data_IF_266981290496
#
_entry.id   IF_266981290496
#
_cell.length_a   1.000
_cell.length_b   1.000
_cell.length_c   1.000
_cell.angle_alpha   90.00
_cell.angle_beta   90.00
_cell.angle_gamma   90.00
#
_symmetry.space_group_name_H-M   'P 1'
#
loop_
_entity.id
_entity.type
_entity.pdbx_description
1 polymer ?
#
# COMPACT_ATOMS: atom_id res chain seq x y z
N UNK A 1 2.77 -12.18 0.82
CA UNK A 1 3.16 -11.75 2.14
C UNK A 1 4.56 -12.84 2.65
N UNK A 2 4.26 -14.06 2.05
CA UNK A 2 5.79 -14.85 2.38
C UNK A 2 6.98 -14.46 1.22
N UNK A 3 6.07 -13.88 -0.09
CA UNK A 3 7.07 -13.72 -1.43
C UNK A 3 7.90 -12.44 -0.81
N UNK A 4 7.37 -11.42 -0.63
CA UNK A 4 7.71 -10.28 -0.13
C UNK A 4 8.65 -10.59 1.01
N UNK A 5 8.62 -11.31 1.94
CA UNK A 5 9.14 -11.41 3.10
C UNK A 5 10.58 -12.62 2.31
N UNK A 6 10.36 -13.60 1.25
CA UNK A 6 11.78 -13.87 0.74
C UNK A 6 12.31 -12.82 -0.31
N UNK A 7 11.74 -11.96 -0.64
CA UNK A 7 12.33 -10.67 -1.93
C UNK A 7 13.16 -9.67 -0.79
N UNK A 8 12.39 -9.22 0.46
CA UNK A 8 13.48 -8.97 1.40
C UNK A 8 14.69 -9.60 2.27
N UNK A 9 14.33 -10.60 2.23
CA UNK A 9 15.39 -11.56 2.95
C UNK A 9 16.37 -11.72 1.60
N UNK A 10 16.67 -11.97 0.46
CA UNK A 10 17.49 -11.87 -0.23
C UNK A 10 17.91 -10.41 -0.62
N UNK A 11 17.34 -9.59 -0.42
CA UNK A 11 17.75 -8.24 -0.47
C UNK A 11 18.75 -7.77 0.73
N UNK A 12 18.40 -8.54 2.04
CA UNK A 12 19.39 -8.34 3.36
C UNK A 12 20.42 -9.23 2.95
N UNK A 13 19.82 -10.25 2.69
CA UNK A 13 21.37 -11.80 2.17
C UNK A 13 22.21 -11.43 2.00
N UNK A 14 22.58 -10.69 0.91
CA UNK A 14 23.69 -10.82 -0.31
C UNK A 14 24.51 -9.60 0.49
N UNK A 15 24.04 -8.40 0.68
CA UNK A 15 24.99 -7.66 1.54
C UNK A 15 26.20 -8.05 2.29
N UNK A 16 25.15 -9.45 3.24
CA UNK A 16 25.86 -9.51 4.50
C UNK A 16 27.32 -10.93 4.03
N UNK A 17 27.25 -11.19 3.05
CA UNK A 17 28.33 -12.43 2.44
C UNK A 17 29.17 -11.62 1.54
N UNK A 18 28.77 -10.28 1.00
CA UNK A 18 29.92 -9.26 0.36
C UNK A 18 30.93 -8.64 0.79
N UNK A 19 29.85 -8.19 2.03
CA UNK A 19 30.88 -7.69 3.17
C UNK A 19 31.88 -8.19 3.89
N UNK A 20 31.97 -9.27 3.92
CA UNK A 20 32.27 -10.51 4.56
C UNK A 20 34.19 -10.79 3.59
N UNK A 21 33.97 -10.47 2.56
CA UNK A 21 35.22 -10.81 1.68
C UNK A 21 36.17 -9.27 1.17
N UNK A 22 35.42 -8.49 1.40
CA UNK A 22 36.83 -7.27 1.42
C UNK A 22 36.94 -6.94 -0.01
N UNK A 23 35.85 -7.19 -1.19
CA UNK A 23 36.26 -7.04 -2.39
C UNK A 23 35.26 -5.92 -2.74
N UNK A 24 35.56 -5.13 -3.82
CA UNK A 24 34.14 -4.02 -3.94
C UNK A 24 32.67 -4.58 -4.04
N UNK A 25 32.26 -4.27 -3.16
CA UNK A 25 30.73 -5.50 -2.72
C UNK A 25 29.12 -4.28 -3.12
N UNK A 26 30.06 -3.28 -3.27
CA UNK A 26 28.70 -2.25 -3.50
C UNK A 26 27.52 -2.66 -4.83
N UNK A 27 28.28 -2.50 -6.05
CA UNK A 27 27.88 -3.13 -7.13
C UNK A 27 27.20 -4.22 -7.75
N UNK A 28 27.87 -5.54 -7.12
CA UNK A 28 27.28 -6.88 -7.30
C UNK A 28 25.64 -7.12 -6.45
N UNK A 29 25.86 -6.07 -5.38
CA UNK A 29 24.52 -6.26 -4.47
C UNK A 29 23.71 -4.88 -4.54
N UNK A 30 23.95 -3.75 -5.39
CA UNK A 30 22.58 -3.37 -6.32
C UNK A 30 21.85 -4.46 -7.36
N UNK A 31 22.84 -4.79 -8.39
CA UNK A 31 22.93 -5.47 -9.43
C UNK A 31 21.78 -6.47 -8.89
N UNK A 32 22.28 -7.53 -8.06
CA UNK A 32 21.71 -8.53 -7.45
C UNK A 32 20.13 -8.11 -7.00
N UNK A 33 19.88 -6.78 -6.15
CA UNK A 33 18.50 -6.26 -5.82
C UNK A 33 17.62 -6.23 -6.48
N UNK A 34 18.19 -5.05 -7.79
CA UNK A 34 17.45 -5.12 -9.20
C UNK A 34 16.98 -5.97 -9.33
N UNK A 35 17.67 -7.09 -10.11
CA UNK A 35 17.16 -8.54 -10.69
C UNK A 35 16.77 -9.21 -10.16
N UNK A 36 16.80 -9.23 -9.02
CA UNK A 36 15.61 -10.34 -7.97
C UNK A 36 14.16 -9.44 -7.60
N UNK A 37 14.75 -8.22 -8.00
CA UNK A 37 12.84 -7.50 -8.36
C UNK A 37 12.38 -7.12 -9.20
N UNK A 38 13.08 -7.40 -10.12
CA UNK A 38 12.66 -6.87 -11.75
C UNK A 38 12.33 -9.03 -12.11
N UNK A 39 12.73 -10.09 -11.38
CA UNK A 39 12.72 -11.34 -11.61
C UNK A 39 10.85 -11.48 -10.79
N UNK A 40 11.11 -10.43 -9.64
CA UNK A 40 9.35 -11.48 -8.84
C UNK A 40 8.30 -10.33 -9.53
N UNK A 41 8.90 -9.37 -10.42
CA UNK A 41 7.67 -8.45 -10.91
C UNK A 41 6.92 -8.90 -12.40
N UNK A 42 8.08 -9.66 -12.92
CA UNK A 42 7.82 -10.13 -14.47
C UNK A 42 7.16 -11.24 -14.28
N UNK A 43 7.69 -12.38 -13.16
CA UNK A 43 7.08 -13.80 -13.11
C UNK A 43 6.38 -13.89 -12.20
N UNK A 44 5.50 -12.96 -11.41
CA UNK A 44 4.56 -12.58 -10.55
C UNK A 44 3.41 -13.47 -11.60
N UNK A 45 2.93 -14.32 -11.34
CA UNK A 45 1.78 -15.23 -11.91
C UNK A 45 0.35 -14.07 -10.79
N UNK A 46 -0.44 -13.77 -11.27
CA UNK A 46 -1.87 -13.04 -11.06
C UNK A 46 -2.61 -14.34 -11.52
N UNK A 47 -2.32 -15.23 -10.71
CA UNK A 47 -4.03 -16.29 -10.37
C UNK A 47 -4.90 -16.04 -10.27
N UNK A 48 -5.04 -15.05 -9.56
CA UNK A 48 -6.38 -15.00 -8.67
C UNK A 48 -7.43 -13.69 -9.63
N UNK A 49 -8.47 -14.23 -9.68
CA UNK A 49 -9.82 -13.92 -10.20
C UNK A 49 -10.03 -12.26 -8.82
N UNK A 50 -10.12 -11.46 -9.77
CA UNK A 50 -10.04 -9.65 -8.42
C UNK A 50 -11.16 -9.30 -9.03
N UNK A 51 -12.16 -8.90 -8.32
CA UNK A 51 -13.22 -7.70 -8.98
C UNK A 51 -12.72 -6.65 -8.39
N UNK A 52 -12.92 -5.49 -9.10
CA UNK A 52 -12.35 -4.12 -9.14
C UNK A 52 -13.71 -3.53 -9.58
N UNK A 53 -14.23 -2.21 -8.47
CA UNK A 53 -15.68 -2.05 -9.25
C UNK A 53 -15.72 -1.44 -10.50
N UNK A 54 -14.62 -0.19 -10.49
CA UNK A 54 -14.28 0.13 -11.76
C UNK A 54 -14.48 -0.56 -12.72
N UNK A 55 -13.65 -1.37 -12.94
CA UNK A 55 -13.32 -2.37 -13.88
C UNK A 55 -14.43 -3.45 -14.43
N UNK A 56 -14.94 -3.98 -13.49
CA UNK A 56 -15.52 -4.81 -13.16
C UNK A 56 -17.59 -4.53 -13.67
N UNK A 57 -17.53 -2.80 -13.61
CA UNK A 57 -18.94 -2.48 -12.99
C UNK A 57 -18.77 -1.84 -14.54
N UNK A 58 -19.82 -1.77 -15.40
CA UNK A 58 -19.92 -0.84 -16.61
C UNK A 58 -20.26 0.06 -16.30
N UNK A 59 -19.38 1.61 -16.52
CA UNK A 59 -19.64 2.76 -15.80
C UNK A 59 -20.17 4.04 -16.66
N UNK A 60 -20.43 3.38 -17.88
CA UNK A 60 -20.98 4.22 -19.57
C UNK A 60 -22.81 4.04 -19.20
N UNK A 61 -23.05 2.61 -19.08
CA UNK A 61 -24.56 2.43 -19.17
C UNK A 61 -24.77 2.66 -17.54
N UNK A 62 -25.78 3.59 -17.57
CA UNK A 62 -26.47 3.94 -15.58
C UNK A 62 -27.72 2.75 -15.51
N UNK A 63 -28.01 1.79 -16.48
CA UNK A 63 -28.70 0.29 -16.00
C UNK A 63 -28.06 -0.67 -15.70
N UNK A 64 -26.86 -0.73 -16.53
CA UNK A 64 -26.06 -1.73 -16.14
C UNK A 64 -25.27 -1.43 -14.75
N UNK A 65 -24.90 -0.21 -14.92
CA UNK A 65 -24.12 -0.18 -13.53
C UNK A 65 -25.04 0.03 -12.34
N UNK A 66 -26.70 0.55 -12.44
CA UNK A 66 -27.29 0.03 -11.64
C UNK A 66 -27.61 -1.45 -10.87
N UNK A 67 -27.67 -2.13 -11.90
CA UNK A 67 -27.80 -4.08 -11.98
C UNK A 67 -26.30 -4.11 -11.47
N UNK A 68 -25.52 -3.60 -11.87
CA UNK A 68 -23.71 -3.88 -11.23
C UNK A 68 -23.64 -3.69 -9.81
N UNK A 69 -24.42 -2.49 -10.00
CA UNK A 69 -24.66 -1.84 -8.00
C UNK A 69 -25.00 -2.83 -7.21
N UNK A 70 -26.65 -3.40 -7.60
CA UNK A 70 -27.32 -4.41 -6.70
C UNK A 70 -26.85 -5.83 -7.02
N UNK A 71 -26.02 -5.97 -7.57
CA UNK A 71 -25.21 -7.48 -7.72
C UNK A 71 -24.10 -7.49 -6.96
N UNK A 72 -23.54 -5.88 -6.26
CA UNK A 72 -22.32 -5.99 -5.10
C UNK A 72 -22.59 -6.98 -4.34
N UNK A 73 -23.80 -6.95 -3.44
CA UNK A 73 -24.18 -7.84 -1.82
C UNK A 73 -23.68 -9.22 -2.30
N UNK A 74 -23.85 -9.60 -3.51
CA UNK A 74 -23.66 -11.12 -4.01
C UNK A 74 -22.64 -11.31 -3.93
N UNK A 75 -21.92 -10.37 -5.18
CA UNK A 75 -20.33 -10.60 -5.30
C UNK A 75 -19.19 -10.51 -3.70
N UNK A 76 -19.63 -9.63 -2.89
CA UNK A 76 -19.22 -9.32 -1.70
C UNK A 76 -19.59 -11.15 -0.87
N UNK A 77 -20.56 -11.54 -0.86
CA UNK A 77 -20.91 -13.07 0.04
C UNK A 77 -19.91 -13.65 -0.96
N UNK A 78 -19.68 -14.03 -2.34
CA UNK A 78 -18.83 -14.71 -2.92
C UNK A 78 -17.60 -14.79 -2.56
N UNK A 79 -17.32 -13.55 -2.43
CA UNK A 79 -15.97 -13.38 -2.15
C UNK A 79 -15.03 -13.90 -1.03
N UNK A 80 -14.34 -14.59 -1.58
CA UNK A 80 -13.22 -15.42 -0.51
C UNK A 80 -12.36 -14.21 0.63
N UNK A 81 -12.01 -13.69 -0.11
CA UNK A 81 -11.07 -12.46 0.31
C UNK A 81 -11.45 -11.02 -0.03
N UNK A 82 -11.48 -10.20 0.96
CA UNK A 82 -11.58 -8.55 0.67
C UNK A 82 -10.27 -8.08 0.52
N UNK A 83 -9.46 -6.98 -0.01
CA UNK A 83 -8.50 -6.42 0.62
C UNK A 83 -8.67 -5.43 0.12
N UNK A 84 -8.61 -4.16 1.25
CA UNK A 84 -9.09 -3.06 1.84
C UNK A 84 -7.70 -2.74 1.24
N UNK A 85 -7.41 -1.66 0.33
CA UNK A 85 -6.09 -0.52 0.81
C UNK A 85 -6.45 0.45 1.39
N UNK A 86 -5.60 0.32 2.33
CA UNK A 86 -6.31 1.95 3.24
C UNK A 86 -5.14 2.79 3.21
N UNK A 87 -5.59 3.73 2.98
CA UNK A 87 -4.65 5.01 2.59
C UNK A 87 -5.65 6.29 3.63
N UNK A 88 -5.35 7.38 3.61
CA UNK A 88 -6.37 8.37 4.58
C UNK A 88 -7.24 8.85 3.76
N UNK A 89 -7.50 8.39 2.53
CA UNK A 89 -8.51 9.32 2.18
C UNK A 89 -9.67 8.05 1.96
N UNK A 90 -9.62 6.61 2.24
CA UNK A 90 -10.29 5.53 2.13
C UNK A 90 -11.80 5.71 2.87
N UNK A 91 -11.58 6.01 3.99
CA UNK A 91 -13.05 6.48 5.00
C UNK A 91 -13.83 7.83 4.81
N UNK A 92 -13.11 8.04 3.99
CA UNK A 92 -13.71 9.76 3.01
C UNK A 92 -14.73 9.28 2.08
N UNK A 93 -13.94 8.21 1.40
CA UNK A 93 -15.00 7.86 -0.15
C UNK A 93 -15.99 6.82 0.55
N UNK A 94 -17.12 7.35 -0.09
CA UNK A 94 -18.85 6.70 0.17
C UNK A 94 -18.57 5.00 -0.09
N UNK A 95 -18.27 4.86 -1.32
CA UNK A 95 -18.34 3.94 -2.18
C UNK A 95 -17.37 2.74 -1.63
N UNK A 96 -16.12 3.22 -0.42
CA UNK A 96 -15.23 1.96 0.06
C UNK A 96 -15.73 1.57 1.49
N UNK A 97 -16.49 2.87 2.40
CA UNK A 97 -16.71 2.55 3.39
C UNK A 97 -18.01 2.03 3.72
N UNK A 98 -19.00 1.90 2.24
CA UNK A 98 -20.24 1.04 2.03
C UNK A 98 -19.44 -0.46 1.95
N UNK A 99 -18.73 -0.54 0.79
CA UNK A 99 -17.92 -2.01 0.52
C UNK A 99 -17.41 -2.59 1.98
N UNK A 100 -17.25 -2.28 2.66
CA UNK A 100 -16.37 -2.18 4.16
C UNK A 100 -17.12 -2.96 5.01
N UNK A 101 -18.06 -1.73 5.04
CA UNK A 101 -19.21 -2.56 5.91
C UNK A 101 -20.30 -3.44 5.61
N UNK A 102 -20.41 -3.44 4.06
CA UNK A 102 -21.32 -4.65 3.80
C UNK A 102 -20.74 -5.82 3.55
N UNK A 103 -19.34 -6.17 3.53
CA UNK A 103 -18.55 -7.12 3.69
C UNK A 103 -18.72 -7.55 5.07
N UNK A 104 -18.28 -6.72 5.68
CA UNK A 104 -18.40 -7.30 7.48
C UNK A 104 -19.52 -7.58 8.00
N UNK A 105 -20.84 -7.00 7.41
CA UNK A 105 -21.64 -7.79 7.74
C UNK A 105 -22.62 -9.10 7.40
N UNK A 106 -21.97 -9.66 6.20
CA UNK A 106 -22.36 -10.21 5.26
C UNK A 106 -21.57 -11.35 6.25
N UNK A 107 -20.15 -11.09 6.36
CA UNK A 107 -19.03 -12.11 7.52
C UNK A 107 -19.87 -12.15 8.92
N UNK A 108 -20.57 -11.78 9.04
CA UNK A 108 -20.83 -11.89 10.08
C UNK A 108 -22.06 -13.01 10.49
N UNK A 109 -22.87 -12.81 9.61
CA UNK A 109 -24.29 -13.59 9.18
C UNK A 109 -23.81 -15.12 8.65
N UNK A 110 -22.83 -15.08 7.61
CA UNK A 110 -22.08 -16.25 7.13
C UNK A 110 -21.78 -17.19 8.23
N UNK A 111 -20.85 -16.54 9.21
CA UNK A 111 -20.33 -17.33 10.02
C UNK A 111 -21.74 -17.59 11.26
N UNK A 112 -22.56 -17.04 11.49
CA UNK A 112 -23.67 -17.49 11.92
C UNK A 112 -24.76 -18.49 11.67
N UNK A 113 -24.59 -18.57 10.22
CA UNK A 113 -25.49 -19.11 9.71
C UNK A 113 -24.75 -20.59 9.22
N UNK A 114 -23.78 -20.69 8.90
CA UNK A 114 -23.27 -21.24 7.84
C UNK A 114 -22.32 -22.33 8.64
N UNK A 115 -21.72 -21.75 10.19
CA UNK A 115 -20.43 -21.98 11.13
C UNK A 115 -19.57 -22.79 10.77
N UNK A 116 -19.06 -22.16 9.59
CA UNK A 116 -17.49 -22.03 8.89
C UNK A 116 -17.29 -20.21 9.27
N UNK A 117 -15.79 -20.53 9.19
CA UNK A 117 -15.06 -19.56 9.68
C UNK A 117 -14.93 -18.38 8.57
N UNK A 118 -15.36 -16.94 8.73
CA UNK A 118 -15.53 -15.96 8.33
C UNK A 118 -14.78 -15.82 6.94
N UNK A 119 -14.87 -15.44 5.92
CA UNK A 119 -13.82 -14.84 4.62
C UNK A 119 -12.68 -14.05 5.24
N UNK A 120 -11.73 -14.05 4.66
CA UNK A 120 -10.35 -13.27 5.12
C UNK A 120 -10.83 -12.01 4.78
N UNK A 121 -10.33 -11.18 5.53
CA UNK A 121 -9.84 -9.39 5.33
C UNK A 121 -8.52 -8.83 5.43
N UNK A 122 -8.25 -8.52 4.63
CA UNK A 122 -6.65 -7.99 4.14
C UNK A 122 -6.77 -6.43 4.49
N UNK A 123 -6.08 -5.51 5.25
CA UNK A 123 -5.91 -4.27 5.30
C UNK A 123 -4.56 -4.29 5.01
N UNK A 124 -3.99 -3.56 3.83
CA UNK A 124 -3.19 -3.51 3.48
C UNK A 124 -2.84 -1.87 3.25
N UNK A 125 -1.91 -0.96 4.58
CA UNK A 125 -1.67 0.17 4.35
C UNK A 125 -1.04 -0.01 3.15
N UNK A 126 -1.08 1.44 2.15
CA UNK A 126 -0.62 2.07 0.84
C UNK A 126 1.25 2.38 1.17
N UNK A 127 1.14 3.25 2.37
CA UNK A 127 2.00 3.51 2.88
C UNK A 127 3.42 2.62 3.25
N UNK A 128 3.22 1.38 3.04
CA UNK A 128 4.54 0.63 3.43
C UNK A 128 5.28 0.18 2.10
N UNK A 129 4.94 0.96 0.66
CA UNK A 129 5.51 0.75 -0.26
C UNK A 129 6.40 1.93 -0.05
N UNK A 130 6.16 2.88 0.03
CA UNK A 130 6.90 3.96 0.28
C UNK A 130 8.11 4.33 1.70
N UNK A 131 7.83 3.51 2.36
CA UNK A 131 8.34 3.42 3.55
C UNK A 131 9.75 2.11 3.38
N UNK A 132 9.64 1.55 2.36
CA UNK A 132 10.20 0.24 2.12
C UNK A 132 11.11 1.10 1.04
N UNK A 133 10.68 1.37 -0.23
CA UNK A 133 11.26 2.07 -0.97
C UNK A 133 12.58 3.61 -0.22
N UNK A 134 11.87 4.32 0.64
CA UNK A 134 12.84 4.82 1.42
C UNK A 134 13.79 4.10 2.01
N UNK A 135 13.85 3.05 2.73
CA UNK A 135 14.83 2.23 3.49
C UNK A 135 15.61 1.74 2.02
N UNK A 136 15.30 1.22 0.84
CA UNK A 136 16.04 0.83 -0.13
C UNK A 136 16.85 2.05 -0.37
N UNK A 137 16.70 3.26 -0.32
CA UNK A 137 17.42 4.62 -1.09
C UNK A 137 18.19 4.70 -0.01
N UNK A 138 18.28 4.81 0.99
CA UNK A 138 19.27 4.97 1.92
C UNK A 138 20.19 4.23 2.35
N UNK A 139 20.02 2.72 2.19
CA UNK A 139 20.99 1.71 2.26
C UNK A 139 21.72 1.90 0.68
N UNK A 140 21.11 1.85 -0.21
CA UNK A 140 21.58 2.12 -1.76
C UNK A 140 22.90 3.37 -1.14
N UNK A 141 22.23 4.66 -0.51
CA UNK A 141 22.97 5.74 -0.72
C UNK A 141 24.18 5.16 0.31
N UNK A 142 24.08 4.20 1.49
CA UNK A 142 25.17 4.15 1.97
C UNK A 142 25.99 3.56 1.57
N UNK A 143 25.72 2.60 0.61
CA UNK A 143 26.84 1.60 0.54
C UNK A 143 27.32 2.49 -1.04
N UNK A 144 26.85 3.32 -1.61
CA UNK A 144 27.37 4.34 -2.53
C UNK A 144 28.55 5.17 -1.80
N UNK A 145 28.12 5.55 -0.85
CA UNK A 145 29.21 6.66 -0.27
C UNK A 145 30.69 5.87 0.44
N UNK A 146 30.25 4.59 1.07
CA UNK A 146 31.03 3.85 1.31
C UNK A 146 31.98 2.89 0.55
N UNK A 147 31.43 3.15 -0.71
CA UNK A 147 32.33 2.50 -2.32
C UNK A 147 33.13 3.84 -2.56
N UNK A 148 32.33 4.92 -3.03
CA UNK A 148 33.42 5.87 -3.58
C UNK A 148 34.48 7.00 -2.62
N UNK A 149 34.46 6.66 -1.41
CA UNK A 149 35.52 6.56 -0.66
C UNK A 149 36.84 5.34 -0.76
N UNK A 150 36.43 4.40 -1.08
CA UNK A 150 37.64 3.33 -1.33
C UNK A 150 37.77 2.99 -2.83
N UNK A 151 37.74 3.52 -3.63
CA UNK A 151 38.06 3.14 -5.17
C UNK A 151 39.44 3.67 -5.93
N UNK A 152 40.20 4.35 -5.16
CA UNK A 152 41.49 4.78 -5.61
C UNK A 152 42.55 4.54 -4.34
N UNK A 153 43.14 3.41 -4.04
CA UNK A 153 44.51 3.32 -3.30
C UNK A 153 45.20 2.23 -4.49
N UNK A 154 46.28 2.81 -5.29
CA UNK A 154 47.11 1.92 -5.92
C UNK A 154 48.29 1.55 -5.16
N UNK A 155 48.29 2.04 -3.67
CA UNK A 155 49.63 1.83 -3.07
C UNK A 155 49.42 1.60 -1.54
N UNK A 156 49.49 0.37 -1.19
CA UNK A 156 50.50 -0.53 -0.67
C UNK A 156 50.58 -0.34 1.11
N UNK A 157 49.58 1.01 1.84
CA UNK A 157 49.80 0.86 3.10
C UNK A 157 49.03 -0.58 3.80
N UNK A 158 49.84 -0.85 4.91
CA UNK A 158 49.16 -1.83 5.78
C UNK A 158 47.46 -2.00 5.75
N UNK A 159 46.57 -1.30 5.96
CA UNK A 159 45.27 -0.77 5.97
C UNK A 159 44.58 -0.41 4.98
N UNK A 160 45.28 -0.19 3.66
CA UNK A 160 45.11 0.12 2.65
C UNK A 160 44.62 1.72 2.30
N UNK A 161 44.33 2.58 3.57
CA UNK A 161 43.51 3.57 3.62
C UNK A 161 44.50 4.71 4.04
N UNK A 162 44.75 5.77 4.03
CA UNK A 162 45.51 7.20 4.36
C UNK A 162 44.70 7.73 5.54
N UNK A 163 45.36 8.46 6.56
CA UNK A 163 44.18 8.45 7.73
C UNK A 163 42.99 9.77 7.08
N UNK A 164 43.63 10.56 6.31
CA UNK A 164 42.44 11.68 5.62
C UNK A 164 41.43 11.07 5.38
N UNK A 165 41.95 9.95 4.34
CA UNK A 165 40.42 9.22 3.54
C UNK A 165 39.58 8.13 4.73
N UNK A 166 40.68 7.86 5.67
CA UNK A 166 39.39 7.05 6.42
C UNK A 166 38.79 7.86 7.48
N UNK A 167 39.24 9.34 7.97
CA UNK A 167 38.06 10.12 8.50
C UNK A 167 36.96 10.40 7.37
N UNK A 168 37.45 10.79 6.02
CA UNK A 168 36.40 10.86 4.98
C UNK A 168 35.39 9.84 5.32
N UNK A 169 35.99 8.82 5.34
CA UNK A 169 34.86 7.34 4.83
C UNK A 169 33.96 7.49 6.07
N UNK A 170 34.93 7.37 6.92
CA UNK A 170 33.44 7.48 8.44
C UNK A 170 32.73 8.36 8.33
N UNK A 171 33.22 9.79 8.07
CA UNK A 171 32.52 10.75 8.21
C UNK A 171 31.49 10.88 6.95
N UNK A 172 31.53 10.53 6.09
CA UNK A 172 30.45 10.28 5.14
C UNK A 172 29.37 8.98 5.22
N UNK A 173 30.29 8.39 6.17
CA UNK A 173 29.08 6.94 6.35
C UNK A 173 27.95 7.15 7.53
N UNK A 174 28.85 7.88 8.16
CA UNK A 174 27.92 8.45 9.69
C UNK A 174 27.54 9.13 8.98
N UNK A 175 27.28 10.52 8.45
CA UNK A 175 26.12 11.87 8.01
C UNK A 175 25.34 10.48 6.97
N UNK A 176 26.04 10.07 6.08
CA UNK A 176 24.48 9.18 5.41
C UNK A 176 23.48 7.99 6.43
N UNK A 177 24.25 7.60 7.67
CA UNK A 177 23.38 6.69 8.35
C UNK A 177 22.36 7.78 9.19
N UNK A 178 23.54 8.87 9.79
CA UNK A 178 21.69 9.84 10.18
C UNK A 178 20.63 10.20 9.23
N UNK A 179 21.18 11.30 7.83
CA UNK A 179 20.29 11.52 7.28
C UNK A 179 19.24 10.14 6.76
N UNK A 180 19.84 8.99 6.81
CA UNK A 180 18.91 7.46 6.52
C UNK A 180 17.96 7.58 7.48
N UNK A 181 18.21 7.70 9.16
CA UNK A 181 17.81 7.43 10.33
C UNK A 181 16.75 8.84 10.60
N UNK A 182 16.86 9.90 10.06
CA UNK A 182 16.03 11.07 10.51
C UNK A 182 14.72 10.60 9.32
N UNK A 183 14.97 10.38 8.02
CA UNK A 183 14.16 10.38 7.01
C UNK A 183 13.16 8.99 7.29
N UNK A 184 13.59 7.85 8.15
CA UNK A 184 12.99 6.79 8.95
C UNK A 184 12.57 6.86 9.64
N UNK A 185 12.38 8.11 10.41
CA UNK A 185 11.96 8.77 11.84
C UNK A 185 11.04 9.62 11.75
N UNK A 186 11.07 10.23 10.61
CA UNK A 186 10.26 11.26 9.95
C UNK A 186 8.85 10.37 8.96
N UNK A 187 9.53 9.12 8.44
CA UNK A 187 8.33 8.64 7.67
C UNK A 187 7.74 7.56 8.96
N UNK A 188 8.31 7.21 10.13
CA UNK A 188 7.52 6.33 11.16
C UNK A 188 6.37 6.82 11.53
N UNK A 189 6.62 8.73 11.66
CA UNK A 189 6.32 9.88 12.43
C UNK A 189 4.88 10.23 11.98
N UNK A 190 5.15 9.83 10.25
CA UNK A 190 3.59 10.61 9.35
C UNK A 190 3.18 9.11 9.60
N UNK A 191 3.45 7.79 9.28
CA UNK A 191 2.53 6.70 9.30
C UNK A 191 1.79 6.60 10.55
N UNK A 192 2.44 6.97 11.84
CA UNK A 192 1.89 7.03 13.00
C UNK A 192 0.61 8.04 12.91
N UNK A 193 1.51 9.43 12.52
CA UNK A 193 0.18 9.94 12.38
C UNK A 193 -1.30 9.50 11.31
N UNK A 194 -0.96 9.36 10.24
CA UNK A 194 -1.64 9.27 9.02
C UNK A 194 -2.77 7.94 9.91
N UNK A 195 -2.18 6.92 10.77
CA UNK A 195 -2.83 5.96 11.77
C UNK A 195 -4.10 6.28 12.57
N UNK A 196 -3.37 7.77 13.34
CA UNK A 196 -4.36 8.32 13.95
C UNK A 196 -5.61 9.13 13.10
N UNK A 197 -5.23 9.63 12.11
CA UNK A 197 -6.34 10.75 11.34
C UNK A 197 -7.03 9.47 10.95
N UNK A 198 -6.61 8.25 10.54
CA UNK A 198 -7.45 7.46 9.67
C UNK A 198 -8.66 6.97 11.00
N UNK A 199 -8.26 6.74 12.45
CA UNK A 199 -9.04 6.44 13.48
C UNK A 199 -9.88 7.55 13.48
N UNK A 200 -9.68 8.75 13.78
CA UNK A 200 -10.79 9.82 14.00
C UNK A 200 -11.50 9.85 13.16
N UNK A 201 -11.19 9.91 11.53
CA UNK A 201 -12.17 9.75 11.06
C UNK A 201 -12.76 8.60 10.52
N UNK A 202 -12.99 7.30 10.80
CA UNK A 202 -13.73 6.11 11.36
C UNK A 202 -14.74 6.40 12.33
N UNK A 203 -14.48 7.20 13.34
CA UNK A 203 -15.15 7.55 14.80
C UNK A 203 -15.77 9.11 14.23
N UNK A 204 -15.84 9.84 13.46
CA UNK A 204 -16.28 11.16 12.80
C UNK A 204 -17.01 10.85 11.66
N UNK A 205 -16.62 9.48 11.32
CA UNK A 205 -17.55 9.04 9.95
C UNK A 205 -19.01 9.73 9.97
N UNK A 206 -19.77 9.80 8.48
CA UNK A 206 -21.13 10.17 8.72
C UNK A 206 -21.38 10.13 6.88
N UNK A 207 -22.06 9.00 6.81
CA UNK A 207 -22.55 8.87 5.28
C UNK A 207 -22.93 9.91 4.61
N UNK A 208 -23.37 11.16 5.15
CA UNK A 208 -24.03 12.24 4.51
C UNK A 208 -22.96 13.05 4.07
N UNK A 209 -21.90 13.22 5.36
CA UNK A 209 -20.47 13.79 4.86
C UNK A 209 -19.32 13.13 3.84
N UNK A 210 -19.31 11.93 3.76
CA UNK A 210 -18.42 11.00 3.12
C UNK A 210 -18.60 11.56 1.44
N UNK A 211 -16.76 11.76 0.77
CA UNK A 211 -17.31 11.97 -0.57
C UNK A 211 -17.07 11.01 -1.44
N UNK A 212 -18.57 11.72 -2.59
CA UNK A 212 -18.90 11.06 -3.49
C UNK A 212 -18.51 11.55 -5.16
N UNK A 213 -18.38 11.00 -5.73
CA UNK A 213 -17.64 11.63 -7.14
C UNK A 213 -18.90 12.39 -8.02
N UNK A 214 -20.34 11.36 -7.93
CA UNK A 214 -21.03 11.63 -8.37
C UNK A 214 -21.38 13.29 -7.97
N UNK A 215 -21.43 13.44 -6.49
CA UNK A 215 -21.37 14.73 -6.13
C UNK A 215 -20.82 15.61 -6.58
N UNK A 216 -19.33 15.40 -6.49
CA UNK A 216 -18.21 16.65 -6.90
C UNK A 216 -18.34 17.09 -8.36
N UNK A 217 -18.98 16.47 -9.50
CA UNK A 217 -19.64 16.69 -10.64
C UNK A 217 -20.39 17.43 -10.74
N UNK A 218 -21.60 17.20 -9.81
CA UNK A 218 -22.55 18.43 -9.67
C UNK A 218 -23.80 17.49 -10.59
N UNK A 219 -23.83 16.27 -10.41
CA UNK A 219 -24.15 15.15 -10.90
C UNK A 219 -24.40 15.63 -12.32
N UNK A 220 -23.34 15.47 -13.05
CA UNK A 220 -23.12 15.64 -14.51
C UNK A 220 -21.66 14.87 -14.92
N UNK A 221 -21.66 14.20 -15.95
CA UNK A 221 -20.89 12.99 -16.09
C UNK A 221 -19.68 14.42 -16.94
N UNK A 222 -18.82 14.19 -16.24
CA UNK A 222 -17.51 14.78 -16.50
C UNK A 222 -17.00 15.04 -18.54
N UNK A 223 -17.16 14.24 -19.31
CA UNK A 223 -17.31 14.24 -20.60
C UNK A 223 -18.26 14.68 -21.44
N UNK A 224 -19.04 13.56 -21.62
CA UNK A 224 -20.62 13.84 -22.10
C UNK A 224 -21.75 14.03 -21.64
N UNK A 225 -21.49 15.13 -20.60
CA UNK A 225 -22.25 15.99 -19.85
C UNK A 225 -23.65 16.01 -19.62
N UNK A 226 -24.02 14.67 -19.98
CA UNK A 226 -25.35 13.52 -19.41
C UNK A 226 -25.16 13.83 -17.51
N UNK A 227 -26.73 14.26 -17.43
CA UNK A 227 -27.19 14.09 -15.74
C UNK A 227 -26.65 12.62 -15.55
N UNK A 228 -25.98 12.03 -14.33
CA UNK A 228 -26.03 11.19 -14.05
C UNK A 228 -26.76 11.04 -12.26
N UNK A 229 -26.75 9.76 -12.03
CA UNK A 229 -28.06 9.79 -11.13
C UNK A 229 -27.24 9.36 -9.69
N UNK A 230 -27.29 10.29 -8.45
CA UNK A 230 -26.58 10.53 -7.23
C UNK A 230 -26.95 8.78 -6.57
N UNK A 231 -24.96 8.34 -6.90
CA UNK A 231 -24.57 7.68 -5.94
C UNK A 231 -25.04 7.46 -4.28
N UNK A 232 -25.18 8.64 -3.76
CA UNK A 232 -25.29 8.61 -2.34
C UNK A 232 -26.63 8.45 -2.21
N UNK A 233 -28.01 8.55 -3.10
CA UNK A 233 -29.40 8.41 -2.65
C UNK A 233 -29.45 6.95 -2.54
N UNK A 234 -28.36 6.27 -3.70
CA UNK A 234 -28.88 4.91 -3.78
C UNK A 234 -27.98 3.87 -2.70
N UNK A 235 -26.95 4.50 -1.92
CA UNK A 235 -26.56 3.69 -0.99
C UNK A 235 -26.90 3.94 0.17
N UNK A 236 -27.73 5.27 0.21
CA UNK A 236 -28.56 5.51 1.48
C UNK A 236 -29.15 4.69 1.68
N UNK A 237 -30.57 4.64 0.54
CA UNK A 237 -31.71 3.65 0.28
C UNK A 237 -30.91 1.93 0.74
N UNK A 238 -29.81 1.78 0.04
CA UNK A 238 -29.53 0.36 0.54
C UNK A 238 -28.78 0.44 1.94
N UNK A 239 -28.47 1.45 2.69
CA UNK A 239 -27.96 0.89 4.23
C UNK A 239 -29.41 1.17 4.76
N UNK A 240 -30.41 2.36 4.43
CA UNK A 240 -31.35 1.49 5.04
C UNK A 240 -32.64 0.27 5.07
N UNK A 241 -32.08 -0.36 4.04
CA UNK A 241 -32.53 -1.73 4.10
C UNK A 241 -31.60 -2.54 4.28
N UNK A 242 -30.18 -3.08 4.70
CA UNK A 242 -29.40 -3.71 5.05
C UNK A 242 -29.20 -3.56 6.06
N UNK A 243 -29.06 -1.88 7.24
CA UNK A 243 -28.53 -1.76 8.48
C UNK A 243 -29.50 -1.08 9.08
N UNK A 244 -30.64 -1.21 8.29
CA UNK A 244 -31.49 -0.63 9.16
C UNK A 244 -32.12 1.07 8.86
N UNK A 245 -31.39 2.06 9.71
CA UNK A 245 -30.90 3.04 8.77
C UNK A 245 -29.64 4.09 9.15
N UNK A 246 -29.35 4.88 8.81
CA UNK A 246 -28.04 5.50 8.53
C UNK A 246 -27.30 6.00 9.90
N UNK A 247 -28.45 6.16 10.79
CA UNK A 247 -27.69 6.70 12.37
C UNK A 247 -27.00 5.01 12.95
N UNK A 248 -27.56 4.18 12.91
CA UNK A 248 -27.00 2.13 13.39
C UNK A 248 -25.98 2.39 12.24
N UNK A 249 -25.47 2.88 10.88
CA UNK A 249 -24.58 3.04 9.87
C UNK A 249 -23.30 3.55 10.28
N UNK A 250 -23.63 5.00 10.69
CA UNK A 250 -22.60 5.70 11.25
C UNK A 250 -21.76 5.33 12.20
#
# INVERSE_FOLDING_TARGET
>A
LASCAVATATALVVPAHVVANGQHAGLPCLASGLCTTLVVILAWPSRQRVFLDRACIVQDDEEMKRNGILSLGYLLKMSRTVTVLWDITYFRRLWCVFEFAAYLKLQVAKERNERTPGNALHVLPTMYAGVAGMIFIADVAFCCSANLTGIHDPEGWPTGLSPDRLVLRVASSTLTGLCGSGLMAGALSRHVRAFAEQDQQLRDFSLDKAECFCCSVGHRHPETKQAIECDRDLIRATVRTWFGDVETFD
#
